data_IF_958606550084
#
_entry.id   IF_958606550084
#
_cell.length_a   1.000
_cell.length_b   1.000
_cell.length_c   1.000
_cell.angle_alpha   90.00
_cell.angle_beta   90.00
_cell.angle_gamma   90.00
#
_symmetry.space_group_name_H-M   'P 1'
#
loop_
_entity.id
_entity.type
_entity.pdbx_description
1 polymer ?
#
# COMPACT_ATOMS: atom_id res chain seq x y z
N UNK A 1 30.94 -74.14 -29.25
CA UNK A 1 30.43 -73.40 -28.26
C UNK A 1 30.80 -71.62 -28.25
N UNK A 2 29.79 -70.83 -28.24
CA UNK A 2 29.41 -70.07 -28.65
C UNK A 2 29.02 -69.02 -27.48
N UNK A 3 29.35 -68.49 -26.77
CA UNK A 3 29.17 -68.00 -25.56
C UNK A 3 28.45 -66.19 -25.67
N UNK A 4 26.80 -66.38 -25.58
CA UNK A 4 26.31 -65.18 -26.10
C UNK A 4 26.09 -64.20 -25.12
N UNK A 5 26.90 -63.22 -24.97
CA UNK A 5 26.90 -62.20 -23.54
C UNK A 5 25.46 -61.06 -23.82
N UNK A 6 24.85 -61.35 -23.31
CA UNK A 6 23.23 -60.54 -22.87
C UNK A 6 23.69 -59.02 -22.44
N UNK A 7 23.61 -58.00 -22.91
CA UNK A 7 23.93 -56.93 -22.45
C UNK A 7 22.84 -55.95 -22.45
N UNK A 8 22.24 -56.11 -21.28
CA UNK A 8 21.25 -55.53 -20.14
C UNK A 8 21.70 -53.88 -20.36
N UNK A 9 20.59 -53.33 -21.46
CA UNK A 9 20.54 -51.89 -21.06
C UNK A 9 19.51 -51.36 -20.59
N UNK A 10 20.28 -51.05 -19.11
CA UNK A 10 19.24 -50.37 -17.92
C UNK A 10 18.76 -48.77 -18.75
N UNK A 11 17.92 -48.55 -19.16
CA UNK A 11 16.93 -47.56 -19.79
C UNK A 11 16.65 -46.64 -18.35
N UNK A 12 17.41 -45.82 -17.98
CA UNK A 12 17.14 -45.21 -16.56
C UNK A 12 16.31 -43.70 -17.37
N UNK A 13 15.49 -43.62 -17.02
CA UNK A 13 14.07 -42.63 -16.83
C UNK A 13 14.30 -41.89 -16.21
N UNK A 14 15.27 -40.67 -16.51
CA UNK A 14 15.13 -39.21 -15.57
C UNK A 14 14.01 -38.96 -15.50
N UNK A 15 13.12 -39.07 -14.64
CA UNK A 15 11.67 -37.96 -14.39
C UNK A 15 12.65 -36.53 -14.01
N UNK A 16 12.33 -36.16 -15.29
CA UNK A 16 12.50 -34.51 -14.94
C UNK A 16 11.30 -33.39 -14.19
N UNK A 17 11.40 -33.36 -12.99
CA UNK A 17 10.01 -32.92 -12.78
C UNK A 17 10.18 -31.23 -12.64
N UNK A 18 9.71 -31.00 -14.01
CA UNK A 18 9.71 -29.53 -13.81
C UNK A 18 8.61 -28.96 -12.57
N UNK A 19 9.13 -28.78 -11.88
CA UNK A 19 8.29 -28.15 -10.68
C UNK A 19 8.35 -26.72 -11.39
N UNK A 20 6.79 -26.47 -11.85
CA UNK A 20 6.50 -25.05 -12.07
C UNK A 20 6.66 -24.43 -10.19
N UNK A 21 7.71 -23.48 -10.45
CA UNK A 21 7.90 -22.55 -9.39
C UNK A 21 6.87 -21.70 -9.49
N UNK A 22 5.63 -21.64 -8.89
CA UNK A 22 5.15 -20.41 -9.22
C UNK A 22 5.82 -19.49 -8.16
N UNK A 23 6.51 -18.20 -8.53
CA UNK A 23 6.86 -17.57 -7.57
C UNK A 23 5.80 -17.03 -6.43
N UNK A 24 5.58 -17.08 -6.17
CA UNK A 24 4.95 -16.48 -4.84
C UNK A 24 5.86 -15.69 -4.50
N UNK A 25 5.79 -14.36 -4.97
CA UNK A 25 6.29 -13.01 -4.36
C UNK A 25 5.85 -12.97 -3.00
N UNK A 26 7.11 -12.83 -2.42
CA UNK A 26 6.85 -12.96 -1.12
C UNK A 26 6.59 -11.32 -0.50
N UNK A 27 5.26 -11.45 -0.02
CA UNK A 27 4.40 -10.29 0.13
C UNK A 27 5.20 -9.68 2.15
N UNK A 28 5.57 -8.62 1.72
CA UNK A 28 5.65 -7.94 2.95
C UNK A 28 4.99 -8.33 3.95
N UNK A 29 4.62 -9.48 5.49
CA UNK A 29 3.97 -9.76 5.83
C UNK A 29 3.19 -8.42 6.84
N UNK A 30 3.53 -7.11 7.05
CA UNK A 30 3.00 -5.87 7.31
C UNK A 30 2.60 -5.17 6.78
N UNK A 31 2.18 -5.45 5.10
CA UNK A 31 1.16 -4.58 4.29
C UNK A 31 0.52 -6.23 3.96
N UNK A 32 0.28 -6.99 4.24
CA UNK A 32 -0.43 -8.56 3.95
C UNK A 32 -1.48 -7.94 5.44
N UNK A 33 -1.31 -7.39 6.38
CA UNK A 33 -2.17 -7.33 7.28
C UNK A 33 -3.57 -6.64 6.68
N UNK A 34 -4.42 -6.20 7.49
CA UNK A 34 -5.42 -4.82 7.48
C UNK A 34 -5.02 -4.04 7.48
N UNK A 35 -5.54 -2.65 6.75
CA UNK A 35 -4.92 -1.36 6.62
C UNK A 35 -4.69 -0.61 7.58
N UNK A 36 -5.82 -0.95 8.70
CA UNK A 36 -5.74 -0.26 9.95
C UNK A 36 -4.43 -0.29 10.97
N UNK A 37 -4.15 -1.86 11.08
CA UNK A 37 -2.80 -2.07 11.77
C UNK A 37 -1.77 -1.56 11.10
N UNK A 38 -1.69 -1.31 9.65
CA UNK A 38 -0.94 -0.53 8.55
C UNK A 38 -0.77 0.85 9.01
N UNK A 39 -1.85 1.75 9.00
CA UNK A 39 -1.73 2.65 9.22
C UNK A 39 -1.25 2.99 10.97
N UNK A 40 -1.96 2.25 11.60
CA UNK A 40 -0.96 2.52 13.57
C UNK A 40 0.03 2.23 13.21
N UNK A 41 0.41 1.35 12.77
CA UNK A 41 2.17 1.19 12.75
C UNK A 41 2.98 1.87 11.87
N UNK A 42 2.21 3.49 11.06
CA UNK A 42 2.91 4.72 10.49
C UNK A 42 2.85 5.42 11.22
N UNK A 43 1.44 5.29 12.15
CA UNK A 43 1.85 6.35 13.07
C UNK A 43 2.57 6.16 14.00
N UNK A 44 2.82 4.83 15.02
CA UNK A 44 3.80 4.39 15.58
C UNK A 44 4.98 4.99 15.37
N UNK A 45 5.50 4.39 13.97
CA UNK A 45 7.08 4.22 13.83
C UNK A 45 7.23 5.92 13.06
N UNK A 46 6.20 6.57 12.61
CA UNK A 46 6.95 8.22 12.16
C UNK A 46 7.24 8.79 13.09
N UNK A 47 8.39 10.34 12.79
CA UNK A 47 8.82 10.67 14.05
C UNK A 47 7.85 12.20 13.94
N UNK A 48 6.90 12.03 14.46
CA UNK A 48 6.33 13.16 14.72
C UNK A 48 6.01 13.58 16.00
N UNK A 49 5.78 14.76 16.07
CA UNK A 49 5.98 15.70 17.26
C UNK A 49 4.71 15.31 18.05
N UNK A 50 5.07 15.63 19.81
CA UNK A 50 4.08 15.44 20.95
C UNK A 50 2.34 16.06 20.34
N UNK A 51 2.73 17.26 20.36
CA UNK A 51 1.36 17.83 19.93
C UNK A 51 0.52 17.29 18.63
N UNK A 52 1.08 16.80 18.00
CA UNK A 52 0.13 15.96 16.51
C UNK A 52 -0.05 14.56 16.80
N UNK A 53 0.96 14.19 17.66
CA UNK A 53 0.76 12.42 18.37
C UNK A 53 -0.33 12.92 19.22
N UNK A 54 -0.72 13.92 20.06
CA UNK A 54 -1.95 14.43 20.76
C UNK A 54 -2.94 14.18 20.05
N UNK A 55 -3.29 15.01 18.61
CA UNK A 55 -4.04 15.03 18.06
C UNK A 55 -4.98 13.74 17.25
N UNK A 56 -3.95 12.84 17.35
CA UNK A 56 -4.89 11.65 16.45
C UNK A 56 -5.57 10.99 17.15
N UNK A 57 -6.22 11.37 18.40
CA UNK A 57 -7.05 10.44 19.13
C UNK A 57 -8.33 11.31 18.97
N UNK A 58 -8.40 12.37 18.01
CA UNK A 58 -9.15 13.19 17.84
C UNK A 58 -9.41 12.44 15.70
N UNK A 59 -8.88 11.83 15.19
CA UNK A 59 -8.85 11.32 14.05
C UNK A 59 -9.96 10.56 13.82
N UNK A 60 -10.65 10.43 12.51
CA UNK A 60 -11.40 9.31 12.74
C UNK A 60 -10.56 8.03 10.93
N UNK A 61 -11.26 7.20 11.31
CA UNK A 61 -10.81 5.87 10.71
C UNK A 61 -12.09 5.59 9.77
N UNK A 62 -12.11 6.06 8.46
CA UNK A 62 -13.32 5.73 7.60
C UNK A 62 -13.05 4.33 6.64
N UNK A 63 -13.75 3.43 6.43
CA UNK A 63 -13.69 2.75 5.44
C UNK A 63 -13.81 2.91 4.05
N UNK A 64 -13.32 2.73 3.11
CA UNK A 64 -13.61 3.34 2.18
C UNK A 64 -13.92 2.20 1.07
N UNK A 65 -15.09 2.49 0.27
CA UNK A 65 -15.97 2.03 -0.80
C UNK A 65 -16.30 2.37 -2.52
N UNK A 66 -16.38 1.99 -2.81
CA UNK A 66 -16.88 2.60 -4.31
C UNK A 66 -17.93 4.17 -4.09
N UNK A 67 -18.68 4.08 -3.28
CA UNK A 67 -19.96 4.87 -3.09
C UNK A 67 -18.85 6.22 -2.68
N UNK A 68 -18.17 5.83 -1.63
CA UNK A 68 -17.56 7.66 -0.49
C UNK A 68 -16.29 7.77 -1.16
N UNK A 69 -15.16 7.08 -2.00
CA UNK A 69 -13.79 7.05 -2.25
C UNK A 69 -14.09 8.29 -2.74
N UNK A 70 -14.88 8.94 -3.87
CA UNK A 70 -14.68 9.82 -4.72
C UNK A 70 -14.58 11.15 -3.73
N UNK A 71 -14.76 11.26 -2.51
CA UNK A 71 -14.97 12.46 -1.39
C UNK A 71 -13.50 13.11 -0.90
N UNK A 72 -12.85 11.17 -1.13
CA UNK A 72 -11.49 11.54 -0.56
C UNK A 72 -10.44 11.95 -2.19
N UNK A 73 -10.40 10.59 -2.73
CA UNK A 73 -9.86 11.08 -4.40
C UNK A 73 -10.11 11.45 -5.03
N UNK A 74 -11.47 11.94 -5.74
CA UNK A 74 -11.65 12.63 -6.76
C UNK A 74 -12.90 11.69 -7.46
N UNK A 75 -12.30 11.79 -8.71
CA UNK A 75 -13.00 10.70 -9.68
C UNK A 75 -12.25 9.82 -10.05
N UNK A 76 -12.45 8.57 -10.03
CA UNK A 76 -11.29 7.56 -10.10
C UNK A 76 -12.40 6.46 -10.57
N UNK A 77 -11.36 5.56 -11.61
CA UNK A 77 -11.85 4.46 -11.83
C UNK A 77 -11.68 3.23 -12.11
N UNK A 78 -10.38 3.02 -11.02
CA UNK A 78 -9.71 2.04 -10.60
C UNK A 78 -10.19 1.59 -9.69
N UNK A 79 -10.35 0.12 -9.56
CA UNK A 79 -10.66 -0.57 -8.20
C UNK A 79 -9.79 -1.07 -7.34
N UNK A 80 -9.85 -1.75 -6.33
CA UNK A 80 -9.38 -1.82 -4.38
C UNK A 80 -10.33 -2.73 -3.93
N UNK A 81 -9.11 -3.81 -3.64
CA UNK A 81 -9.71 -4.73 -2.55
C UNK A 81 -9.78 -4.23 -0.95
N UNK A 82 -9.34 -3.00 -0.33
CA UNK A 82 -9.48 -2.45 0.80
C UNK A 82 -8.94 -0.93 0.93
N UNK A 83 -9.84 -0.36 1.32
CA UNK A 83 -9.37 0.95 1.36
C UNK A 83 -9.51 1.88 2.53
N UNK A 84 -8.63 2.42 3.60
CA UNK A 84 -8.91 3.54 4.62
C UNK A 84 -8.57 4.82 4.25
N UNK A 85 -9.65 5.75 5.65
CA UNK A 85 -9.48 7.04 5.54
C UNK A 85 -8.90 7.82 6.70
N UNK A 86 -7.62 8.34 7.23
CA UNK A 86 -7.88 8.67 8.43
C UNK A 86 -7.40 10.32 7.95
N UNK A 87 -8.95 11.08 8.82
CA UNK A 87 -8.50 12.37 8.77
C UNK A 87 -9.13 13.21 10.33
N UNK A 88 -8.74 14.26 10.88
CA UNK A 88 -9.03 14.99 11.67
C UNK A 88 -10.98 15.35 11.19
N UNK A 89 -11.54 15.44 12.51
CA UNK A 89 -12.95 15.74 12.16
C UNK A 89 -13.62 17.15 12.23
N UNK A 90 -12.37 18.12 12.40
CA UNK A 90 -12.65 19.29 11.89
C UNK A 90 -11.55 19.88 9.95
N UNK A 91 -12.93 20.75 9.68
CA UNK A 91 -11.95 20.96 8.55
C UNK A 91 -11.20 22.15 8.22
N UNK A 92 -10.95 22.80 9.43
CA UNK A 92 -9.45 23.51 9.47
C UNK A 92 -8.52 22.99 10.15
N UNK A 93 -8.14 21.53 9.58
CA UNK A 93 -7.06 21.07 9.77
C UNK A 93 -6.87 20.39 8.16
N UNK A 94 -5.64 20.90 7.55
CA UNK A 94 -5.12 20.24 6.39
C UNK A 94 -4.58 18.75 5.93
N UNK A 95 -5.64 17.83 6.66
CA UNK A 95 -4.69 16.44 6.76
C UNK A 95 -6.33 15.56 6.48
N UNK A 96 -5.52 14.79 5.70
CA UNK A 96 -5.89 13.55 5.21
C UNK A 96 -4.43 12.39 4.59
N UNK A 97 -5.07 11.22 5.34
CA UNK A 97 -4.37 10.16 4.79
C UNK A 97 -5.45 9.13 4.55
N UNK A 98 -5.01 8.46 2.91
CA UNK A 98 -5.33 7.36 2.65
C UNK A 98 -4.90 6.19 2.44
N UNK A 99 -4.87 4.92 3.12
CA UNK A 99 -4.54 4.03 2.19
C UNK A 99 -5.18 2.96 1.71
N UNK A 100 -4.62 2.47 0.36
CA UNK A 100 -5.72 1.28 -0.22
C UNK A 100 -4.24 -0.01 -0.76
N UNK A 101 -5.19 -0.77 -0.82
CA UNK A 101 -4.64 -2.13 -1.32
C UNK A 101 -5.52 -2.61 -2.74
N UNK A 102 -5.04 -2.00 -3.66
CA UNK A 102 -5.32 -2.45 -4.94
C UNK A 102 -5.05 -3.87 -5.77
N UNK A 103 -5.99 -4.67 -6.71
CA UNK A 103 -6.11 -5.80 -7.23
C UNK A 103 -4.35 -6.19 -7.43
N UNK A 104 -4.15 -7.40 -7.25
CA UNK A 104 -2.88 -7.98 -7.52
C UNK A 104 -2.37 -7.76 -9.01
N UNK A 105 -2.99 -7.53 -9.89
CA UNK A 105 -2.55 -7.33 -11.52
C UNK A 105 -3.10 -5.90 -11.65
N UNK A 106 -3.15 -5.13 -10.66
CA UNK A 106 -3.11 -3.33 -11.50
C UNK A 106 -2.03 -2.43 -11.43
N UNK A 107 -2.54 -1.49 -12.13
CA UNK A 107 -1.64 -1.20 -12.78
C UNK A 107 -1.23 0.53 -11.46
N UNK A 108 -0.49 0.18 -10.66
CA UNK A 108 -0.33 0.89 -9.44
C UNK A 108 0.32 2.06 -10.23
N UNK A 109 1.07 2.16 -11.02
CA UNK A 109 1.60 3.48 -11.80
C UNK A 109 0.76 4.35 -12.23
N UNK A 110 -0.42 3.55 -12.64
CA UNK A 110 -1.50 4.30 -13.43
C UNK A 110 -2.95 5.04 -11.99
N UNK A 111 -2.55 4.29 -11.28
CA UNK A 111 -3.50 4.81 -9.80
C UNK A 111 -2.76 5.87 -9.61
N UNK A 112 -1.71 5.89 -8.85
CA UNK A 112 -1.32 6.95 -8.59
C UNK A 112 -0.85 7.60 -9.27
N UNK A 113 -0.77 7.90 -10.66
CA UNK A 113 -1.12 9.15 -11.36
C UNK A 113 -2.86 9.43 -11.39
N UNK A 114 -3.31 8.82 -11.87
CA UNK A 114 -5.04 9.53 -11.34
C UNK A 114 -5.27 9.85 -10.00
N UNK A 115 -5.17 9.23 -8.87
CA UNK A 115 -4.75 9.96 -7.57
C UNK A 115 -4.11 11.24 -7.42
N UNK A 116 -2.99 11.28 -7.59
CA UNK A 116 -2.19 12.76 -8.02
C UNK A 116 -2.98 14.09 -8.90
N UNK A 117 -3.27 13.29 -10.00
CA UNK A 117 -4.07 14.00 -11.01
C UNK A 117 -5.31 14.90 -10.26
N UNK A 118 -5.99 13.92 -9.60
CA UNK A 118 -7.46 14.76 -8.74
C UNK A 118 -7.30 14.64 -7.22
N UNK A 119 -5.85 15.13 -7.14
CA UNK A 119 -6.04 15.83 -5.87
C UNK A 119 -6.24 17.20 -5.53
N UNK A 120 -6.89 17.27 -4.38
CA UNK A 120 -7.34 18.69 -4.09
C UNK A 120 -6.98 19.76 -2.91
N UNK A 121 -5.57 19.96 -3.12
CA UNK A 121 -4.79 20.73 -1.37
C UNK A 121 -5.43 21.81 -0.92
N UNK A 122 -6.46 22.18 -1.53
CA UNK A 122 -7.26 23.31 -0.95
C UNK A 122 -8.89 22.75 -0.88
N UNK A 123 -9.05 21.10 -0.90
CA UNK A 123 -10.54 20.93 -0.46
C UNK A 123 -10.94 21.81 1.11
N UNK A 124 -10.00 22.07 1.81
CA UNK A 124 -10.24 22.45 3.42
C UNK A 124 -10.74 24.00 3.53
N UNK A 125 -11.32 24.17 4.70
CA UNK A 125 -12.11 25.54 4.65
C UNK A 125 -10.40 26.60 4.99
N UNK A 126 -10.61 27.46 4.50
CA UNK A 126 -9.60 28.89 5.08
C UNK A 126 -7.90 28.13 4.74
N UNK A 127 -8.01 26.89 4.79
CA UNK A 127 -6.37 26.02 4.13
C UNK A 127 -6.26 25.57 3.35
N UNK A 128 -4.75 25.29 3.06
CA UNK A 128 -4.28 24.14 2.07
C UNK A 128 -3.53 23.27 2.41
N UNK A 129 -2.96 21.70 2.33
CA UNK A 129 -2.07 20.98 2.08
C UNK A 129 -0.82 21.81 2.00
N UNK A 130 0.35 21.81 2.36
CA UNK A 130 1.82 22.13 1.61
C UNK A 130 1.92 20.87 0.77
N UNK A 131 1.99 19.84 0.90
CA UNK A 131 2.21 18.44 0.61
C UNK A 131 1.23 17.58 -0.07
N UNK A 132 1.68 17.28 -1.33
CA UNK A 132 0.79 15.86 -1.66
C UNK A 132 1.42 14.73 -2.45
N UNK A 133 1.20 13.67 -1.34
CA UNK A 133 2.20 12.60 -1.36
C UNK A 133 1.57 11.50 -2.16
N UNK A 134 1.78 10.80 -2.94
CA UNK A 134 1.29 9.66 -3.63
C UNK A 134 2.51 8.44 -3.72
N UNK A 135 2.43 7.64 -2.52
CA UNK A 135 3.58 6.55 -2.66
C UNK A 135 3.19 4.79 -2.94
N UNK A 136 3.41 3.73 -3.07
CA UNK A 136 3.24 2.61 -3.03
C UNK A 136 4.44 1.71 -2.69
N UNK A 137 4.32 0.66 -1.84
CA UNK A 137 4.82 -0.28 -1.73
C UNK A 137 4.10 -1.57 -1.98
N UNK A 138 4.87 -2.79 -3.03
CA UNK A 138 3.89 -3.41 -3.82
C UNK A 138 2.11 -3.57 -4.32
N UNK A 139 1.45 -4.13 -3.41
CA UNK A 139 -0.29 -3.58 -4.30
C UNK A 139 -0.70 -2.33 -3.42
N UNK A 140 0.10 -1.86 -2.19
CA UNK A 140 -0.55 -1.08 -1.25
C UNK A 140 0.33 0.65 -1.86
N UNK A 141 -1.05 1.51 -1.44
CA UNK A 141 -1.04 2.69 -1.89
C UNK A 141 -1.06 3.91 -0.76
N UNK A 142 -0.11 4.53 -0.47
CA UNK A 142 -0.50 5.87 0.62
C UNK A 142 -0.55 6.96 -0.34
N UNK A 143 -1.77 7.21 0.43
CA UNK A 143 -2.17 8.85 -0.23
C UNK A 143 -2.20 10.07 0.62
N UNK A 144 -1.19 10.90 0.73
CA UNK A 144 -1.43 11.76 1.50
C UNK A 144 -1.17 13.18 1.72
N UNK A 145 -2.10 14.28 2.29
CA UNK A 145 -1.90 15.35 1.96
C UNK A 145 -1.78 15.89 3.33
N UNK A 146 -1.01 16.89 3.27
CA UNK A 146 -0.59 17.35 5.04
C UNK A 146 0.00 18.90 5.18
N UNK A 147 0.52 19.21 5.92
CA UNK A 147 1.92 20.50 5.98
C UNK A 147 3.26 19.48 6.00
N UNK A 148 4.35 20.12 5.52
CA UNK A 148 5.29 19.31 5.41
C UNK A 148 6.38 18.94 6.93
N UNK A 149 5.79 19.08 7.92
CA UNK A 149 6.36 18.79 9.25
C UNK A 149 5.82 16.90 9.66
N UNK A 150 3.98 16.89 9.57
CA UNK A 150 3.62 15.66 9.04
C UNK A 150 4.00 14.53 7.79
N UNK A 151 4.12 15.50 6.66
CA UNK A 151 3.91 14.22 5.73
C UNK A 151 5.43 14.34 5.19
N UNK A 152 6.15 14.55 5.76
CA UNK A 152 7.39 14.04 5.02
C UNK A 152 8.05 12.53 6.48
N UNK A 153 7.70 12.48 7.80
CA UNK A 153 7.91 11.55 8.34
C UNK A 153 6.48 10.38 8.35
N UNK A 154 5.42 10.50 7.77
CA UNK A 154 4.69 9.67 7.42
C UNK A 154 4.76 9.03 6.28
N UNK A 155 5.22 9.57 5.20
CA UNK A 155 5.71 9.36 4.16
C UNK A 155 7.19 8.39 4.32
N UNK A 156 7.95 8.65 4.90
CA UNK A 156 9.32 7.75 5.45
C UNK A 156 9.02 6.88 6.40
N UNK A 157 8.12 6.40 7.36
CA UNK A 157 7.38 5.53 8.29
C UNK A 157 6.72 4.55 7.35
N UNK A 158 5.41 5.17 5.94
CA UNK A 158 5.18 4.13 5.62
C UNK A 158 6.54 3.40 4.60
N UNK A 159 7.47 4.06 3.98
CA UNK A 159 8.32 3.47 3.12
C UNK A 159 9.37 2.77 3.86
N UNK A 160 9.40 2.88 5.39
CA UNK A 160 10.41 1.86 5.90
C UNK A 160 9.66 0.40 6.19
N UNK A 161 8.35 0.42 5.79
CA UNK A 161 7.55 -0.96 5.82
C UNK A 161 8.02 -1.88 4.78
N UNK A 162 8.55 -1.34 3.63
CA UNK A 162 9.11 -1.92 2.86
C UNK A 162 10.24 -2.94 3.07
N UNK A 163 11.34 -2.52 4.25
CA UNK A 163 12.18 -3.17 4.48
C UNK A 163 11.82 -3.91 5.90
N UNK A 164 10.82 -4.25 6.98
CA UNK A 164 10.10 -4.57 8.03
C UNK A 164 10.18 -6.58 6.73
N UNK A 165 10.84 -7.44 7.25
CA UNK A 165 10.72 -9.00 6.99
C UNK A 165 10.13 -9.64 8.27
#
# INVERSE_FOLDING_TARGET
MKKIITILISTLMIFSLVGCSSNKVERNPVLSEDLTKVLDKIYETADLDEEFRASLEHYQTVELNEENIQGYLGDTDFKFTEGISSAPMMSSIPYELVLLKLDENADVDAVKSTIKENANPRKWVCVEAEEVIVESIDNTVLFLMANKTEATPIKNAFMSLAEAK
#
